data_IF_404048922760
#
_entry.id   IF_404048922760
#
_cell.length_a   1.000
_cell.length_b   1.000
_cell.length_c   1.000
_cell.angle_alpha   90.00
_cell.angle_beta   90.00
_cell.angle_gamma   90.00
#
_symmetry.space_group_name_H-M   'P 1'
#
loop_
_entity.id
_entity.type
_entity.pdbx_description
1 polymer ?
#
# COMPACT_ATOMS: atom_id res chain seq x y z
N UNK A 1 7.03 -21.89 -7.21
CA UNK A 1 5.84 -22.32 -7.57
C UNK A 1 5.56 -20.69 -8.13
N UNK A 2 4.91 -20.19 -9.25
CA UNK A 2 4.61 -19.19 -10.07
C UNK A 2 3.74 -18.53 -9.04
N UNK A 3 3.33 -16.77 -8.78
CA UNK A 3 2.85 -16.09 -8.00
C UNK A 3 1.47 -15.60 -9.48
N UNK A 4 0.57 -16.02 -9.17
CA UNK A 4 -0.95 -16.05 -10.23
C UNK A 4 -1.09 -14.09 -10.77
N UNK A 5 -0.50 -13.45 -10.08
CA UNK A 5 -0.85 -12.25 -10.45
C UNK A 5 0.17 -11.01 -9.55
N UNK A 6 0.78 -9.80 -10.22
CA UNK A 6 1.56 -8.72 -9.69
C UNK A 6 1.15 -7.61 -9.79
N UNK A 7 2.03 -6.50 -9.30
CA UNK A 7 1.89 -5.47 -10.05
C UNK A 7 1.51 -4.92 -11.38
N UNK A 8 2.35 -5.78 -12.09
CA UNK A 8 2.60 -5.28 -13.63
C UNK A 8 0.94 -5.74 -14.12
N UNK A 9 0.79 -7.05 -14.06
CA UNK A 9 -0.70 -7.68 -14.28
C UNK A 9 -1.95 -6.32 -13.88
N UNK A 10 -1.55 -6.16 -12.15
CA UNK A 10 -2.49 -5.16 -12.00
C UNK A 10 -2.38 -3.75 -12.83
N UNK A 11 -1.03 -2.96 -13.07
CA UNK A 11 -0.85 -2.07 -14.47
C UNK A 11 -2.02 -2.61 -15.52
N UNK A 12 -1.39 -3.76 -15.86
CA UNK A 12 -2.16 -4.17 -17.25
C UNK A 12 -3.85 -3.72 -17.32
N UNK A 13 -4.68 -4.55 -16.16
CA UNK A 13 -5.32 -4.14 -16.03
C UNK A 13 -6.39 -2.96 -15.67
N UNK A 14 -5.81 -2.25 -15.69
CA UNK A 14 -5.80 -0.91 -15.23
C UNK A 14 -6.04 -0.22 -16.51
N UNK A 15 -4.71 -0.57 -17.27
CA UNK A 15 -5.15 0.15 -18.60
C UNK A 15 -6.19 -0.18 -19.48
N UNK A 16 -6.19 -1.88 -19.32
CA UNK A 16 -7.04 -1.99 -20.42
C UNK A 16 -8.69 -1.93 -19.77
N UNK A 17 -9.21 -1.91 -18.61
CA UNK A 17 -10.36 -0.95 -18.16
C UNK A 17 -10.41 -0.19 -18.42
N UNK A 18 -9.69 0.93 -19.05
CA UNK A 18 -9.28 2.59 -19.37
C UNK A 18 -10.34 3.47 -18.09
N UNK A 19 -10.70 3.28 -17.15
CA UNK A 19 -11.41 3.48 -16.09
C UNK A 19 -10.97 3.08 -14.62
N UNK A 20 -10.85 4.79 -13.58
CA UNK A 20 -10.44 4.65 -12.46
C UNK A 20 -11.21 5.37 -11.67
N UNK A 21 -12.57 4.99 -12.35
CA UNK A 21 -13.97 5.50 -11.51
C UNK A 21 -13.96 4.08 -10.46
N UNK A 22 -14.18 4.84 -9.21
CA UNK A 22 -14.38 3.70 -7.93
C UNK A 22 -16.09 3.15 -8.06
N UNK A 23 -16.48 2.01 -8.32
CA UNK A 23 -18.01 1.77 -8.21
C UNK A 23 -18.38 1.40 -6.96
N UNK A 24 -19.96 1.48 -6.54
CA UNK A 24 -20.15 1.12 -5.42
C UNK A 24 -19.99 -0.62 -5.59
N UNK A 25 -19.78 -1.19 -4.13
CA UNK A 25 -20.04 -2.66 -3.72
C UNK A 25 -21.14 -3.28 -2.96
N UNK A 26 -21.50 -3.89 -3.75
CA UNK A 26 -22.76 -4.17 -2.84
C UNK A 26 -23.01 -5.85 -1.99
N UNK A 27 -23.04 -5.50 -0.64
CA UNK A 27 -23.49 -6.73 0.30
C UNK A 27 -25.00 -7.99 -0.43
N UNK A 28 -24.61 -8.63 0.33
CA UNK A 28 -25.65 -9.83 0.08
C UNK A 28 -26.75 -9.32 0.57
N UNK A 29 -26.81 -8.31 0.93
CA UNK A 29 -28.02 -7.72 1.73
C UNK A 29 -28.61 -6.58 0.75
N UNK A 30 -28.04 -6.06 -0.10
CA UNK A 30 -28.12 -4.91 -1.20
C UNK A 30 -27.71 -3.92 -0.59
N UNK A 31 -27.10 -3.97 1.10
CA UNK A 31 -26.57 -1.81 1.13
C UNK A 31 -25.27 -1.91 0.41
N UNK A 32 -25.00 -1.08 -0.01
CA UNK A 32 -23.26 -0.53 -0.28
C UNK A 32 -22.65 -0.16 0.80
N UNK A 33 -21.19 -0.91 0.87
CA UNK A 33 -19.73 -0.18 1.17
C UNK A 33 -19.78 1.24 1.62
N UNK A 34 -19.03 0.94 2.47
CA UNK A 34 -18.55 2.64 2.79
C UNK A 34 -17.51 3.31 1.90
N UNK A 35 -18.26 4.72 1.23
CA UNK A 35 -16.99 5.14 0.17
C UNK A 35 -15.38 4.89 0.86
N UNK A 36 -15.00 4.89 1.97
CA UNK A 36 -14.05 4.51 2.48
C UNK A 36 -13.00 3.04 1.65
N UNK A 37 -14.10 2.50 1.66
CA UNK A 37 -13.97 0.57 1.08
C UNK A 37 -13.59 0.21 -0.43
N UNK A 38 -14.21 1.67 -1.39
CA UNK A 38 -14.12 1.60 -2.60
C UNK A 38 -12.82 1.44 -3.57
N UNK A 39 -11.69 2.14 -2.91
CA UNK A 39 -10.42 2.54 -3.32
C UNK A 39 -9.79 0.74 -2.86
N UNK A 40 -10.07 0.30 -2.19
CA UNK A 40 -9.29 -1.11 -1.49
C UNK A 40 -9.97 -2.60 -2.63
N UNK A 41 -11.33 -2.56 -2.53
CA UNK A 41 -11.92 -3.18 -3.77
C UNK A 41 -11.23 -2.84 -5.54
N UNK A 42 -11.15 -1.45 -5.54
CA UNK A 42 -10.83 -1.12 -6.86
C UNK A 42 -9.43 -1.92 -7.11
N UNK A 43 -8.54 -1.74 -5.78
CA UNK A 43 -6.77 -2.17 -6.11
C UNK A 43 -7.40 -3.49 -5.91
N UNK A 44 -7.81 -4.00 -5.26
CA UNK A 44 -7.95 -6.02 -5.26
C UNK A 44 -8.25 -6.30 -6.14
N UNK A 45 -9.49 -5.61 -7.02
CA UNK A 45 -10.09 -6.06 -8.33
C UNK A 45 -9.08 -5.90 -9.28
N UNK A 46 -7.86 -4.68 -9.25
CA UNK A 46 -6.91 -4.51 -10.51
C UNK A 46 -5.99 -5.93 -10.23
N UNK A 47 -5.97 -6.49 -9.04
CA UNK A 47 -5.05 -7.44 -8.71
C UNK A 47 -5.30 -8.50 -9.00
N UNK A 48 -6.85 -9.01 -8.98
CA UNK A 48 -7.44 -10.31 -9.11
C UNK A 48 -7.94 -9.63 -10.28
N UNK A 49 -7.76 -10.79 -11.98
CA UNK A 49 -8.16 -10.37 -13.25
C UNK A 49 -9.52 -11.06 -12.95
N UNK A 50 -10.54 -10.44 -13.78
CA UNK A 50 -11.45 -10.86 -13.59
C UNK A 50 -12.64 -10.28 -12.34
N UNK A 51 -12.34 -10.20 -11.72
CA UNK A 51 -12.97 -9.31 -10.45
C UNK A 51 -13.66 -8.55 -10.47
N UNK A 52 -13.15 -7.36 -11.31
CA UNK A 52 -13.74 -6.05 -11.68
C UNK A 52 -15.40 -6.14 -12.86
N UNK A 53 -15.48 -7.38 -12.90
CA UNK A 53 -16.90 -8.42 -13.99
C UNK A 53 -17.78 -8.02 -12.82
N UNK A 54 -17.61 -8.21 -11.39
CA UNK A 54 -18.77 -8.33 -10.56
C UNK A 54 -19.09 -6.92 -9.61
N UNK A 55 -20.43 -6.81 -8.95
CA UNK A 55 -20.65 -5.67 -8.54
C UNK A 55 -21.17 -6.52 -6.58
N UNK A 56 -21.08 -7.48 -6.41
CA UNK A 56 -21.37 -7.90 -5.22
C UNK A 56 -20.40 -8.28 -4.61
N UNK A 57 -19.87 -8.21 -3.06
CA UNK A 57 -18.81 -8.72 -2.60
C UNK A 57 -18.25 -10.35 -2.29
N UNK A 58 -19.65 -11.01 -2.00
CA UNK A 58 -19.44 -12.69 -2.50
C UNK A 58 -18.92 -13.33 -3.66
N UNK A 59 -19.14 -12.55 -4.71
CA UNK A 59 -18.80 -12.69 -6.34
C UNK A 59 -17.49 -12.66 -6.43
N UNK A 60 -16.99 -11.08 -6.11
CA UNK A 60 -16.04 -10.61 -5.89
C UNK A 60 -14.65 -12.13 -5.17
N UNK A 61 -15.21 -11.93 -3.76
CA UNK A 61 -14.55 -12.73 -2.60
C UNK A 61 -13.64 -14.25 -3.53
N UNK A 62 -14.75 -14.57 -3.76
CA UNK A 62 -14.91 -15.97 -5.28
C UNK A 62 -13.66 -16.17 -5.58
N UNK A 63 -13.17 -14.70 -6.70
CA UNK A 63 -12.08 -14.71 -7.20
C UNK A 63 -11.36 -14.27 -6.43
N UNK A 64 -11.10 -13.25 -5.68
CA UNK A 64 -9.84 -13.01 -4.48
C UNK A 64 -9.24 -14.46 -4.19
N UNK A 65 -10.05 -15.39 -3.32
CA UNK A 65 -9.45 -16.26 -3.03
C UNK A 65 -8.47 -17.41 -3.63
N UNK A 66 -8.70 -16.92 -5.26
CA UNK A 66 -7.63 -17.95 -6.13
C UNK A 66 -6.09 -16.79 -6.47
N UNK A 67 -6.19 -15.51 -5.71
CA UNK A 67 -5.08 -14.47 -5.87
C UNK A 67 -3.96 -14.62 -4.68
N UNK A 68 -5.15 -14.06 -3.55
CA UNK A 68 -4.70 -13.24 -2.34
C UNK A 68 -4.35 -14.87 -1.02
N UNK A 69 -3.44 -14.66 -0.76
CA UNK A 69 -3.22 -14.97 0.92
C UNK A 69 -4.12 -15.05 2.14
N UNK A 70 -4.29 -13.74 1.99
CA UNK A 70 -5.01 -12.77 2.96
C UNK A 70 -5.62 -11.85 2.37
N UNK A 71 -7.10 -11.28 2.71
CA UNK A 71 -8.06 -10.35 2.17
C UNK A 71 -8.00 -9.21 3.13
N UNK A 72 -7.59 -9.09 4.43
CA UNK A 72 -7.84 -7.86 5.21
C UNK A 72 -8.43 -7.60 6.34
N UNK A 73 -8.29 -7.17 7.72
CA UNK A 73 -9.33 -6.38 8.25
C UNK A 73 -8.92 -5.07 8.74
N UNK A 74 -10.13 -4.98 9.93
CA UNK A 74 -9.69 -3.59 10.50
C UNK A 74 -8.49 -3.17 11.53
N UNK A 75 -8.35 -4.18 11.77
CA UNK A 75 -6.98 -4.11 12.61
C UNK A 75 -5.39 -4.77 12.12
N UNK A 76 -5.19 -5.55 11.14
CA UNK A 76 -3.73 -5.77 10.68
C UNK A 76 -3.17 -5.04 9.25
N UNK A 77 -2.11 -5.32 9.13
CA UNK A 77 -1.91 -4.45 8.29
C UNK A 77 -0.72 -6.14 7.36
N UNK A 78 -0.47 -6.03 5.78
CA UNK A 78 -1.36 -5.39 5.14
C UNK A 78 -2.76 -5.70 5.09
N UNK A 79 -3.53 -4.22 4.15
CA UNK A 79 -5.15 -4.60 4.21
C UNK A 79 -5.10 -5.59 3.03
N UNK A 80 -3.99 -5.80 1.87
CA UNK A 80 -4.45 -7.59 1.63
C UNK A 80 -3.23 -7.91 1.17
N UNK A 81 -3.13 -9.50 1.04
CA UNK A 81 -1.18 -10.19 0.47
C UNK A 81 -1.90 -11.23 -0.95
N UNK A 82 -1.02 -11.14 -1.95
CA UNK A 82 -1.07 -11.53 -2.67
C UNK A 82 -0.49 -13.00 -2.84
N UNK A 83 -0.78 -14.25 -2.87
CA UNK A 83 -0.27 -15.25 -2.69
C UNK A 83 0.90 -15.62 -3.39
N UNK A 84 2.00 -15.78 -2.27
CA UNK A 84 3.23 -16.13 -3.12
C UNK A 84 4.06 -14.47 -3.81
N UNK A 85 3.44 -13.60 -3.22
CA UNK A 85 3.79 -11.83 -3.74
C UNK A 85 3.84 -11.21 -2.73
N UNK A 86 3.40 -9.42 -2.74
CA UNK A 86 3.23 -8.72 -1.93
C UNK A 86 2.69 -8.31 -1.29
N UNK A 87 2.83 -7.95 0.16
CA UNK A 87 1.50 -6.85 0.69
C UNK A 87 1.23 -5.66 -0.20
N UNK A 88 0.15 -5.61 0.14
CA UNK A 88 -0.24 -4.19 -0.69
C UNK A 88 -1.32 -3.66 0.70
N UNK A 89 -1.23 -2.19 0.61
CA UNK A 89 -1.83 -0.93 1.63
C UNK A 89 -2.31 0.17 0.52
N UNK A 90 -3.91 -0.22 0.39
CA UNK A 90 -4.48 1.06 -0.26
C UNK A 90 -4.37 2.44 0.66
N UNK A 91 -4.27 3.57 0.38
CA UNK A 91 -4.70 4.97 0.97
C UNK A 91 -5.06 6.06 0.15
N UNK A 92 -6.42 5.94 0.47
CA UNK A 92 -7.21 6.63 -0.10
C UNK A 92 -6.88 8.48 0.21
N UNK A 93 -6.58 9.10 -0.90
CA UNK A 93 -6.66 10.89 -0.45
C UNK A 93 -7.83 11.24 -1.19
N UNK A 94 -7.81 12.91 -0.98
CA UNK A 94 -8.92 13.34 -1.72
C UNK A 94 -7.99 14.68 -2.86
N UNK A 95 -8.87 14.54 -3.35
CA UNK A 95 -8.86 16.19 -4.14
C UNK A 95 -7.06 15.80 -4.98
N UNK A 96 -6.84 16.43 -5.82
CA UNK A 96 -5.27 16.31 -6.98
C UNK A 96 -4.32 16.92 -5.76
N UNK A 97 -4.31 17.38 -4.65
CA UNK A 97 -3.30 17.48 -3.98
C UNK A 97 -2.57 16.62 -3.49
N UNK A 98 -1.05 16.11 -2.89
CA UNK A 98 -0.13 15.49 -2.61
C UNK A 98 0.34 15.26 -1.25
N UNK A 99 -0.85 15.05 -0.20
CA UNK A 99 -0.77 15.45 1.12
C UNK A 99 0.20 14.04 1.55
N UNK A 100 0.74 14.04 3.04
CA UNK A 100 1.11 12.91 3.47
C UNK A 100 0.34 12.30 3.91
N UNK A 101 1.09 10.56 3.50
CA UNK A 101 0.04 9.74 4.19
C UNK A 101 -0.22 9.50 5.35
N UNK A 102 -0.95 9.73 6.16
CA UNK A 102 -0.99 9.58 7.45
C UNK A 102 -1.02 7.61 7.92
N UNK A 103 -0.65 7.49 8.36
CA UNK A 103 0.22 5.99 8.99
C UNK A 103 -0.42 5.65 10.66
N UNK A 104 -1.89 5.99 10.87
CA UNK A 104 -2.16 5.13 12.51
C UNK A 104 -1.91 4.43 13.03
N UNK A 105 -1.32 3.06 12.11
CA UNK A 105 -1.86 1.82 12.86
C UNK A 105 -0.27 1.27 13.28
N UNK A 106 0.89 1.61 12.17
CA UNK A 106 2.14 1.27 12.77
C UNK A 106 3.28 2.44 11.41
N UNK A 107 4.52 2.46 12.01
CA UNK A 107 5.31 2.93 11.51
C UNK A 107 5.54 2.45 9.86
N UNK A 108 5.81 3.33 8.76
CA UNK A 108 5.70 2.58 7.40
C UNK A 108 7.06 1.17 7.06
N UNK A 109 6.28 0.25 6.10
CA UNK A 109 7.24 -0.57 6.01
C UNK A 109 7.84 -0.54 4.41
N UNK A 110 8.81 -1.04 4.33
CA UNK A 110 9.37 -1.42 3.19
C UNK A 110 9.10 -2.63 2.94
N UNK A 111 9.20 -3.83 3.75
CA UNK A 111 8.74 -5.15 3.60
C UNK A 111 8.52 -5.48 5.27
N UNK A 112 7.20 -6.87 4.77
CA UNK A 112 7.05 -7.50 6.01
C UNK A 112 7.73 -8.71 6.57
N UNK A 113 7.69 -9.35 7.32
CA UNK A 113 8.47 -10.32 8.42
C UNK A 113 7.14 -11.06 8.70
N UNK A 114 7.39 -12.53 8.94
CA UNK A 114 6.52 -12.89 10.07
C UNK A 114 6.26 -12.66 11.32
N UNK A 115 7.34 -11.81 12.17
CA UNK A 115 7.06 -11.18 13.21
C UNK A 115 6.87 -9.15 13.09
N UNK A 116 6.94 -9.18 11.88
CA UNK A 116 6.05 -7.83 11.96
C UNK A 116 5.17 -7.46 12.74
N UNK A 117 5.16 -5.96 13.29
CA UNK A 117 3.70 -5.14 13.73
C UNK A 117 2.97 -5.29 13.16
N UNK A 118 1.65 -5.93 13.99
CA UNK A 118 0.46 -6.14 13.22
C UNK A 118 -0.01 -7.06 12.43
N UNK A 119 1.02 -8.00 11.61
CA UNK A 119 0.48 -8.55 10.97
C UNK A 119 -0.19 -9.43 11.47
N UNK A 120 -1.24 -10.09 9.96
CA UNK A 120 -2.53 -10.76 10.75
C UNK A 120 -1.97 -12.73 11.06
N UNK A 121 -2.12 -13.19 12.20
CA UNK A 121 -1.99 -14.38 12.36
C UNK A 121 -1.37 -15.21 11.40
N UNK A 122 -0.40 -15.88 11.10
CA UNK A 122 0.35 -16.83 10.35
C UNK A 122 -0.49 -17.92 9.52
N UNK A 123 -1.26 -18.36 10.36
CA UNK A 123 -2.19 -19.41 10.27
C UNK A 123 -3.47 -18.98 9.48
N UNK A 124 -3.31 -17.53 9.32
CA UNK A 124 -4.72 -17.12 8.53
C UNK A 124 -4.42 -16.44 6.91
N UNK A 125 -2.62 -16.67 7.25
CA UNK A 125 -2.02 -16.12 5.84
C UNK A 125 -2.06 -17.69 4.84
N UNK A 126 -2.73 -17.83 3.83
CA UNK A 126 -2.70 -19.23 2.95
C UNK A 126 -1.74 -18.72 2.13
N UNK A 127 -0.75 -19.45 2.01
CA UNK A 127 0.99 -19.40 1.30
C UNK A 127 1.22 -20.76 1.17
N UNK A 128 1.68 -21.11 0.26
CA UNK A 128 2.17 -22.58 -0.09
C UNK A 128 3.70 -22.64 0.49
N UNK A 129 4.28 -21.90 0.74
CA UNK A 129 5.84 -21.57 1.12
C UNK A 129 5.68 -21.02 2.70
N UNK A 130 6.49 -21.38 3.56
CA UNK A 130 7.66 -20.38 4.55
C UNK A 130 7.93 -19.06 4.08
N UNK A 131 7.62 -18.11 4.09
CA UNK A 131 8.47 -17.06 4.04
C UNK A 131 9.19 -15.64 5.06
N UNK A 132 9.78 -15.58 4.53
CA UNK A 132 10.95 -14.89 5.53
C UNK A 132 10.77 -13.42 5.38
N UNK A 133 10.03 -12.58 4.34
CA UNK A 133 10.17 -11.57 3.49
C UNK A 133 9.27 -11.18 2.67
N UNK A 134 8.37 -10.06 2.86
CA UNK A 134 7.59 -9.93 1.27
C UNK A 134 7.37 -8.60 1.42
N UNK A 135 7.84 -8.02 0.12
CA UNK A 135 8.07 -6.70 -0.64
C UNK A 135 6.10 -6.63 0.32
N UNK A 136 6.15 -4.53 0.06
CA UNK A 136 5.03 -3.97 0.42
C UNK A 136 4.75 -2.95 -0.89
N UNK A 137 3.36 -3.03 -1.27
CA UNK A 137 2.97 -1.87 -2.20
C UNK A 137 2.51 -0.99 -1.62
N UNK A 138 2.39 0.22 -1.68
CA UNK A 138 1.57 1.33 -1.26
C UNK A 138 0.85 1.89 -1.94
N UNK A 139 -0.55 1.39 -2.43
CA UNK A 139 -1.61 1.67 -3.56
C UNK A 139 -2.39 2.91 -3.31
N UNK A 140 -1.57 4.29 -3.75
CA UNK A 140 -1.97 5.84 -3.07
C UNK A 140 -2.69 5.99 -4.36
N UNK A 141 -4.20 6.72 -3.68
CA UNK A 141 -5.22 7.04 -4.74
C UNK A 141 -5.62 7.81 -4.54
N UNK A 142 -5.62 9.46 -5.56
CA UNK A 142 -6.19 10.52 -4.88
C UNK A 142 -7.61 10.97 -5.66
N UNK A 143 -8.68 10.62 -5.01
CA UNK A 143 -10.02 10.45 -5.45
C UNK A 143 -10.63 11.90 -5.49
N UNK A 144 -11.41 11.89 -7.04
CA UNK A 144 -12.16 13.34 -7.18
C UNK A 144 -13.47 12.78 -6.30
N UNK A 145 -13.77 13.81 -5.22
CA UNK A 145 -14.67 13.40 -4.04
C UNK A 145 -16.23 13.96 -5.26
N UNK A 146 -15.87 14.65 -6.64
CA UNK A 146 -17.60 15.29 -7.05
C UNK A 146 -18.28 13.77 -8.08
N UNK A 147 -17.08 12.61 -8.63
CA UNK A 147 -17.34 12.25 -9.59
C UNK A 147 -16.87 10.59 -9.21
N UNK A 148 -16.19 10.35 -8.16
CA UNK A 148 -15.48 9.20 -7.46
C UNK A 148 -14.71 8.00 -8.57
N UNK A 149 -14.23 9.51 -9.45
CA UNK A 149 -12.91 9.14 -10.33
C UNK A 149 -11.56 9.55 -9.48
N UNK A 150 -10.60 8.76 -9.99
CA UNK A 150 -9.36 8.85 -9.11
C UNK A 150 -8.45 10.29 -10.41
N UNK A 151 -8.30 11.00 -9.99
CA UNK A 151 -7.12 12.20 -10.52
C UNK A 151 -5.67 11.38 -10.51
N UNK A 152 -5.64 10.24 -9.84
CA UNK A 152 -3.77 9.61 -9.84
C UNK A 152 -4.16 8.47 -9.02
N UNK A 153 -3.35 7.56 -9.09
CA UNK A 153 -3.03 6.77 -8.60
C UNK A 153 -1.79 6.08 -8.90
N UNK A 154 -0.54 5.58 -7.72
CA UNK A 154 0.39 5.05 -6.97
C UNK A 154 0.13 3.55 -7.24
N UNK A 155 1.08 2.93 -7.53
CA UNK A 155 1.95 1.76 -6.97
C UNK A 155 2.72 1.49 -6.65
N UNK A 156 3.45 1.99 -5.37
CA UNK A 156 5.05 2.37 -5.01
C UNK A 156 5.45 0.99 -4.10
N UNK A 157 6.40 0.77 -4.59
CA UNK A 157 7.10 -0.71 -3.91
C UNK A 157 7.81 0.13 -2.53
N UNK A 158 7.44 -0.63 -1.07
CA UNK A 158 7.42 0.48 -0.07
C UNK A 158 9.21 0.78 -0.37
N UNK A 159 10.07 -0.21 -0.48
CA UNK A 159 11.29 -0.75 -0.41
C UNK A 159 12.49 0.58 -1.31
N UNK A 160 11.42 1.24 -2.44
CA UNK A 160 12.12 2.27 -3.32
C UNK A 160 11.76 3.62 -2.62
N UNK A 161 11.67 3.64 -1.29
CA UNK A 161 11.64 5.26 -0.61
C UNK A 161 11.27 4.93 0.82
N UNK A 162 11.22 3.58 1.17
CA UNK A 162 11.20 3.56 2.89
C UNK A 162 12.61 2.96 3.14
N UNK A 163 12.76 3.09 4.62
CA UNK A 163 14.04 2.55 5.06
C UNK A 163 13.50 1.25 6.00
N UNK A 164 14.75 0.41 6.10
CA UNK A 164 14.16 -0.66 7.03
C UNK A 164 13.50 -1.01 7.99
N UNK A 165 13.39 -1.84 8.85
CA UNK A 165 12.22 -1.41 10.22
C UNK A 165 13.30 -0.95 11.45
N UNK A 166 14.34 -0.74 11.55
CA UNK A 166 15.15 -0.50 12.53
C UNK A 166 15.50 0.53 12.54
N UNK A 167 15.04 1.49 11.85
CA UNK A 167 15.47 2.88 11.67
C UNK A 167 13.95 3.55 12.62
N UNK A 168 13.05 2.92 12.36
CA UNK A 168 11.23 2.80 13.33
C UNK A 168 11.72 2.31 14.52
N UNK A 169 12.03 1.20 14.95
CA UNK A 169 12.00 0.16 16.01
C UNK A 169 13.36 0.34 16.81
N UNK A 170 13.97 0.93 16.26
CA UNK A 170 14.75 1.92 17.13
C UNK A 170 14.74 2.90 18.28
N UNK A 171 13.98 3.25 17.36
CA UNK A 171 13.45 4.95 17.72
C UNK A 171 12.53 4.41 18.56
N UNK A 172 11.63 3.72 18.18
CA UNK A 172 10.30 3.43 19.26
C UNK A 172 10.94 2.68 20.45
N UNK A 173 11.72 1.79 20.87
CA UNK A 173 13.00 1.51 21.51
C UNK A 173 13.06 2.27 22.42
N UNK A 174 13.83 3.39 22.40
CA UNK A 174 14.44 4.27 22.34
C UNK A 174 13.42 5.37 23.54
N UNK A 175 12.18 5.36 23.09
CA UNK A 175 11.68 6.20 23.53
C UNK A 175 10.91 5.76 24.67
N UNK A 176 10.23 3.65 24.60
CA UNK A 176 10.04 3.29 25.10
C UNK A 176 11.07 3.28 26.66
N UNK A 177 12.11 2.93 26.40
CA UNK A 177 12.68 2.94 27.38
C UNK A 177 12.92 4.21 28.48
N UNK A 178 12.92 5.42 27.79
CA UNK A 178 12.97 6.48 28.09
C UNK A 178 11.75 6.72 29.15
N UNK A 179 10.21 6.47 28.63
CA UNK A 179 9.00 6.95 29.23
C UNK A 179 8.75 5.76 30.46
N UNK A 180 9.40 4.39 29.99
CA UNK A 180 9.61 3.20 31.40
C UNK A 180 10.17 3.66 32.48
N UNK A 181 11.03 4.95 32.54
CA UNK A 181 12.08 5.41 33.89
C UNK A 181 11.55 6.80 34.48
N UNK A 182 10.54 6.90 34.21
CA UNK A 182 9.74 8.52 34.53
C UNK A 182 8.98 7.91 36.09
N UNK A 183 9.53 8.83 36.93
CA UNK A 183 9.42 8.57 38.22
C UNK A 183 7.63 8.23 38.62
N UNK A 184 7.07 7.74 39.72
CA UNK A 184 5.84 7.16 39.87
C UNK A 184 4.49 6.84 39.31
N UNK A 185 4.80 6.72 38.03
CA UNK A 185 4.13 6.24 36.94
C UNK A 185 4.09 4.79 37.07
N UNK A 186 2.71 4.17 36.58
CA UNK A 186 2.13 2.61 36.73
C UNK A 186 2.32 2.50 34.71
N UNK A 187 3.43 1.32 34.26
CA UNK A 187 3.18 1.51 32.87
C UNK A 187 2.41 0.21 32.62
N UNK A 188 1.79 -0.59 31.71
CA UNK A 188 1.29 -1.32 30.79
C UNK A 188 2.25 -1.82 29.31
N UNK A 189 2.26 -3.11 29.44
CA UNK A 189 2.91 -3.65 28.26
C UNK A 189 2.38 -3.29 26.94
N UNK A 190 3.17 -2.27 26.11
CA UNK A 190 1.97 -2.24 24.43
C UNK A 190 2.75 -2.23 23.44
N UNK A 191 2.39 -2.88 22.10
CA UNK A 191 2.56 -2.55 20.78
C UNK A 191 2.93 -0.92 20.64
N UNK A 192 2.30 -0.10 21.42
CA UNK A 192 2.28 1.62 20.95
C UNK A 192 3.12 1.91 21.64
N UNK A 193 3.90 3.42 21.31
CA UNK A 193 4.92 3.72 22.44
C UNK A 193 5.14 3.72 24.27
N UNK A 194 3.86 3.53 24.27
CA UNK A 194 3.67 3.45 25.63
C UNK A 194 2.17 3.87 26.11
N UNK A 195 1.73 3.14 27.24
CA UNK A 195 0.65 3.44 28.15
C UNK A 195 1.04 3.62 29.85
N UNK A 196 1.06 5.07 30.20
CA UNK A 196 0.87 5.46 31.45
C UNK A 196 -0.53 5.23 32.15
N UNK A 197 -0.49 4.54 33.53
CA UNK A 197 -1.77 3.97 34.12
C UNK A 197 -2.04 4.87 35.33
N UNK A 198 -2.87 5.45 35.93
CA UNK A 198 -3.59 5.98 37.05
C UNK A 198 -2.75 7.36 37.32
N UNK A 199 -3.18 8.16 36.42
CA UNK A 199 -1.94 9.41 36.63
C UNK A 199 -2.47 10.60 37.37
N UNK A 200 -3.72 10.67 37.71
CA UNK A 200 -4.32 11.87 38.46
C UNK A 200 -4.57 10.79 40.09
N UNK A 201 -4.75 11.79 41.07
CA UNK A 201 -4.61 11.25 42.56
C UNK A 201 -6.03 10.22 42.87
N UNK A 202 -7.16 10.46 41.66
CA UNK A 202 -8.09 9.35 41.83
C UNK A 202 -8.00 7.90 41.32
N UNK A 203 -6.50 8.24 40.65
CA UNK A 203 -6.06 6.91 39.84
C UNK A 203 -7.41 6.12 39.08
N UNK A 204 -8.35 7.65 37.58
CA UNK A 204 -8.94 7.01 37.44
C UNK A 204 -8.63 7.39 35.62
N UNK A 205 -7.71 8.16 35.32
CA UNK A 205 -7.21 8.83 34.37
C UNK A 205 -5.82 8.03 33.60
N UNK A 206 -5.91 7.64 32.08
CA UNK A 206 -4.71 6.50 31.65
C UNK A 206 -4.19 7.56 30.59
N UNK A 207 -2.76 7.55 30.06
CA UNK A 207 -2.12 8.10 28.96
C UNK A 207 -1.91 7.08 28.06
N UNK A 208 -2.55 7.44 26.90
CA UNK A 208 -1.85 6.69 26.02
C UNK A 208 -1.01 7.06 25.02
N UNK A 209 -0.06 6.96 24.79
CA UNK A 209 1.12 7.59 23.62
C UNK A 209 1.14 6.18 22.14
N UNK A 210 0.93 7.17 21.18
CA UNK A 210 0.83 6.78 19.93
C UNK A 210 1.37 7.86 18.87
N UNK A 211 2.58 6.88 18.08
CA UNK A 211 3.16 7.85 16.79
C UNK A 211 1.84 7.58 16.43
N UNK A 212 1.96 8.82 15.49
CA UNK A 212 1.40 8.88 14.26
C UNK A 212 2.42 9.47 12.95
N UNK A 213 2.48 8.36 11.76
CA UNK A 213 3.23 8.64 11.54
C UNK A 213 3.09 9.46 9.52
N UNK A 214 3.40 9.94 9.71
CA UNK A 214 3.59 10.81 8.10
C UNK A 214 4.57 10.24 6.92
N UNK A 215 4.39 9.78 6.04
CA UNK A 215 4.99 9.41 5.14
C UNK A 215 5.29 10.26 3.42
N UNK A 216 5.92 10.69 3.21
CA UNK A 216 5.89 11.24 2.31
C UNK A 216 5.00 11.39 0.59
N UNK A 217 4.01 11.79 0.21
CA UNK A 217 3.47 11.15 -1.27
C UNK A 217 4.57 10.80 -2.35
N UNK A 218 4.56 9.60 -2.88
CA UNK A 218 5.01 8.96 -3.95
C UNK A 218 5.14 10.01 -5.12
N UNK A 219 3.98 10.90 -5.39
CA UNK A 219 4.00 12.12 -6.24
C UNK A 219 5.69 12.52 -5.68
N UNK A 220 5.37 13.19 -4.76
CA UNK A 220 6.59 14.55 -4.21
C UNK A 220 7.85 13.72 -4.38
N UNK A 221 7.86 12.64 -3.79
CA UNK A 221 9.29 11.84 -3.83
C UNK A 221 9.53 11.41 -5.18
N UNK A 222 8.69 10.92 -6.03
CA UNK A 222 9.43 10.76 -6.83
C UNK A 222 9.41 12.04 -8.56
N UNK A 223 9.26 13.10 -8.04
CA UNK A 223 8.27 14.46 -8.70
C UNK A 223 9.58 14.69 -9.56
N UNK A 224 11.01 14.29 -9.38
CA UNK A 224 11.79 14.97 -10.14
C UNK A 224 12.38 13.69 -11.27
N UNK A 225 11.53 12.57 -11.19
CA UNK A 225 11.86 11.24 -12.27
C UNK A 225 10.46 10.97 -13.27
N UNK A 226 9.62 12.22 -12.81
CA UNK A 226 8.34 12.10 -13.59
C UNK A 226 8.74 12.71 -14.89
N UNK A 227 8.58 12.11 -16.18
CA UNK A 227 8.83 12.49 -17.35
C UNK A 227 7.43 12.72 -18.79
N UNK A 228 5.94 12.34 -17.96
CA UNK A 228 5.37 12.49 -19.16
C UNK A 228 4.89 13.77 -19.03
N UNK A 229 4.80 13.92 -20.29
CA UNK A 229 4.29 15.89 -19.90
C UNK A 229 2.83 15.85 -20.52
N UNK A 230 2.10 14.74 -21.55
CA UNK A 230 1.45 15.31 -22.26
C UNK A 230 0.12 14.15 -22.12
N UNK A 231 -0.37 14.64 -21.07
CA UNK A 231 -1.68 13.31 -20.18
C UNK A 231 -2.85 14.41 -20.49
N UNK A 232 -3.99 13.86 -20.90
CA UNK A 232 -5.16 14.65 -20.84
C UNK A 232 -5.68 15.04 -19.52
N UNK A 233 -6.17 16.58 -19.93
CA UNK A 233 -6.37 17.19 -18.22
C UNK A 233 -7.24 16.23 -17.34
N UNK A 234 -8.38 15.55 -18.01
CA UNK A 234 -8.99 14.90 -16.93
C UNK A 234 -8.90 13.46 -16.88
N UNK A 235 -7.74 12.58 -17.43
CA UNK A 235 -7.33 11.79 -17.17
C UNK A 235 -6.82 11.30 -16.02
N UNK A 236 -6.53 9.72 -15.29
CA UNK A 236 -6.14 9.14 -14.32
C UNK A 236 -5.01 9.48 -14.95
N UNK A 237 -4.11 9.79 -13.63
CA UNK A 237 -2.40 9.37 -14.11
C UNK A 237 -2.01 8.16 -13.04
N UNK A 238 -1.51 7.15 -13.77
CA UNK A 238 -1.49 6.02 -13.34
C UNK A 238 0.64 5.88 -13.29
N UNK A 239 0.79 5.57 -11.99
CA UNK A 239 2.60 5.63 -11.81
C UNK A 239 2.65 4.20 -11.35
N UNK A 240 3.72 3.12 -11.21
CA UNK A 240 4.19 2.14 -11.03
C UNK A 240 5.40 2.11 -10.87
N UNK A 241 6.12 1.98 -9.29
CA UNK A 241 7.69 1.84 -9.11
C UNK A 241 7.92 0.69 -8.25
N UNK A 242 9.05 0.17 -8.91
CA UNK A 242 9.82 -1.24 -8.43
C UNK A 242 11.35 -0.80 -8.40
N UNK A 243 11.90 -1.85 -7.82
CA UNK A 243 13.37 -1.86 -8.17
C UNK A 243 13.76 -2.62 -9.18
N UNK A 244 14.74 -2.58 -9.79
CA UNK A 244 15.08 -3.58 -11.23
C UNK A 244 14.70 -4.82 -10.69
N UNK A 245 15.90 -5.30 -9.44
CA UNK A 245 15.85 -6.46 -8.74
C UNK A 245 14.54 -7.06 -8.52
N UNK A 246 13.83 -6.17 -7.98
CA UNK A 246 12.35 -6.57 -7.69
C UNK A 246 11.44 -6.65 -9.47
N UNK A 247 11.55 -6.41 -10.15
CA UNK A 247 10.93 -6.39 -11.66
C UNK A 247 11.82 -7.82 -12.12
N UNK A 248 12.80 -7.69 -12.30
CA UNK A 248 13.46 -8.88 -12.79
C UNK A 248 13.11 -10.57 -11.69
N UNK A 249 12.31 -10.49 -10.80
CA UNK A 249 12.42 -11.38 -10.02
C UNK A 249 10.72 -11.70 -10.46
N UNK A 250 10.04 -10.77 -10.83
CA UNK A 250 8.65 -11.27 -10.94
C UNK A 250 8.08 -12.80 -12.13
N UNK A 251 7.28 -12.97 -11.58
CA UNK A 251 7.30 -14.48 -12.67
C UNK A 251 6.60 -14.06 -13.74
N UNK A 252 5.56 -13.01 -13.87
CA UNK A 252 4.61 -11.88 -14.84
C UNK A 252 5.46 -11.17 -15.49
N UNK A 253 5.57 -11.15 -16.65
CA UNK A 253 5.56 -9.88 -17.49
C UNK A 253 4.55 -9.31 -18.89
N UNK A 254 3.76 -9.05 -18.14
CA UNK A 254 2.57 -8.49 -19.51
C UNK A 254 3.70 -8.06 -20.61
N UNK A 255 2.50 -8.26 -21.68
CA UNK A 255 3.34 -7.13 -22.47
C UNK A 255 2.49 -5.86 -23.05
N UNK A 256 3.53 -5.07 -22.62
CA UNK A 256 2.84 -3.26 -22.62
C UNK A 256 2.91 -2.55 -24.14
N UNK A 257 3.25 -3.32 -25.10
CA UNK A 257 3.54 -2.26 -26.30
C UNK A 257 2.04 -1.71 -26.88
N UNK A 258 1.22 -2.45 -26.66
CA UNK A 258 0.15 -1.66 -27.04
C UNK A 258 0.09 -0.18 -26.77
N UNK A 259 0.23 -0.68 -25.52
CA UNK A 259 -0.29 0.86 -24.20
C UNK A 259 0.94 2.32 -24.77
N UNK A 260 2.32 1.74 -25.07
CA UNK A 260 3.63 2.15 -25.37
C UNK A 260 3.60 2.82 -26.69
N UNK A 261 2.73 2.27 -28.14
CA UNK A 261 2.48 2.66 -29.02
C UNK A 261 1.64 3.54 -29.22
N UNK A 262 0.46 3.54 -28.48
CA UNK A 262 -0.60 4.32 -28.58
C UNK A 262 -0.17 5.54 -27.54
N UNK A 263 0.84 5.50 -27.14
CA UNK A 263 1.31 6.91 -26.12
C UNK A 263 0.41 6.68 -24.85
N UNK A 264 -0.14 6.15 -24.44
CA UNK A 264 -0.66 5.62 -23.27
C UNK A 264 0.16 5.59 -22.18
N UNK A 265 1.17 4.86 -22.14
CA UNK A 265 2.34 4.42 -20.88
C UNK A 265 4.05 4.29 -21.39
N UNK A 266 4.58 5.02 -20.79
CA UNK A 266 5.90 5.00 -20.98
C UNK A 266 6.62 4.37 -19.63
N UNK A 267 7.75 3.92 -20.16
CA UNK A 267 8.77 3.11 -18.69
C UNK A 267 10.40 3.16 -19.42
N UNK A 268 10.16 4.45 -17.90
CA UNK A 268 11.77 4.59 -17.64
C UNK A 268 12.47 3.76 -16.71
N UNK A 269 13.87 3.43 -16.91
CA UNK A 269 14.88 3.43 -15.57
C UNK A 269 15.35 4.12 -15.24
N UNK A 270 15.59 4.58 -14.19
CA UNK A 270 15.33 5.57 -13.55
C UNK A 270 16.72 5.15 -12.22
N UNK A 271 17.53 5.86 -11.46
CA UNK A 271 18.41 6.00 -10.04
C UNK A 271 17.44 6.79 -9.10
N UNK A 272 17.32 6.20 -8.09
CA UNK A 272 16.30 6.85 -7.01
C UNK A 272 17.87 6.76 -5.93
N UNK A 273 17.38 7.66 -5.02
CA UNK A 273 18.24 7.63 -3.76
C UNK A 273 17.61 6.24 -3.08
N UNK A 274 18.94 5.82 -2.64
CA UNK A 274 18.81 4.66 -1.70
C UNK A 274 18.06 4.91 -0.22
N UNK A 275 17.03 4.20 0.23
CA UNK A 275 16.50 4.93 1.60
C UNK A 275 17.41 4.28 2.66
N UNK A 276 17.96 3.57 2.87
CA UNK A 276 18.72 3.07 3.70
C UNK A 276 20.35 3.33 3.64
N UNK A 277 20.48 3.97 2.67
CA UNK A 277 22.24 4.62 2.71
C UNK A 277 22.39 5.73 1.42
N UNK A 278 22.25 7.11 2.17
CA UNK A 278 21.99 8.27 1.39
C UNK A 278 23.29 8.35 0.23
N UNK A 279 23.97 7.78 0.22
CA UNK A 279 25.35 8.08 -0.64
C UNK A 279 25.41 6.99 -2.18
N UNK A 280 24.07 5.99 -1.61
CA UNK A 280 24.37 5.34 -2.24
C UNK A 280 22.43 5.16 -3.31
N UNK A 281 22.51 5.12 -4.82
CA UNK A 281 21.62 5.00 -5.40
C UNK A 281 20.97 3.36 -5.85
N UNK A 282 19.85 2.91 -5.91
CA UNK A 282 19.28 2.37 -6.49
C UNK A 282 18.26 2.56 -7.80
N UNK A 283 18.88 1.00 -8.11
CA UNK A 283 18.10 1.01 -10.12
C UNK A 283 16.55 0.96 -9.91
N UNK A 284 15.69 1.47 -10.40
CA UNK A 284 14.01 0.85 -10.44
C UNK A 284 13.49 1.37 -12.33
N UNK A 285 12.57 0.97 -12.15
CA UNK A 285 11.56 1.07 -13.32
C UNK A 285 10.53 1.91 -12.56
N UNK A 286 10.43 3.20 -13.26
CA UNK A 286 9.32 3.88 -13.45
C UNK A 286 8.41 3.90 -14.76
N UNK A 287 7.23 3.25 -14.11
CA UNK A 287 5.87 3.35 -15.47
C UNK A 287 5.31 4.51 -15.16
N UNK A 288 5.13 5.15 -16.14
CA UNK A 288 4.08 6.44 -16.31
C UNK A 288 3.08 6.41 -17.26
N UNK A 289 1.85 6.48 -16.37
CA UNK A 289 0.41 5.74 -17.92
C UNK A 289 -0.90 6.92 -17.44
N UNK A 290 -1.65 6.36 -18.48
CA UNK A 290 -2.62 7.58 -18.16
C UNK A 290 -4.27 6.59 -18.68
N UNK A 291 -5.73 6.77 -18.26
CA UNK A 291 -6.38 6.08 -17.82
C UNK A 291 -7.81 7.08 -18.33
N UNK A 292 -8.75 6.90 -19.41
CA UNK A 292 -9.95 8.00 -19.31
C UNK A 292 -10.84 8.16 -18.22
#
# INVERSE_FOLDING_TARGET
MIATTNALVALTNILDRNSCRLTPIYRSNGSANAAGDSLEFFIKDMFCTGASAYQFEEEKNRIYNQFLSWKGNSTNFPDFIIKNGPGVEPKKMNGIGTPNLALNSSFPKAYIHPESQNLPPLDLIIEENEWQEKNIIYAVGNLNRNDEKLNRLWLAYGNTFIANENVYTDLINNLKNTIEQLPNSEFAESKEVGRILKLDPLKITNLRLRGMWELTNPEVVFKSHLTFNEIPVNATKINLIILETDYNSLDLHPDFTQFIENGKLVINRILIPNPNDVETTLNAYLFEGYTD
#
